data_IF_543716285475
#
_entry.id   IF_543716285475
#
_cell.length_a   1.000
_cell.length_b   1.000
_cell.length_c   1.000
_cell.angle_alpha   90.00
_cell.angle_beta   90.00
_cell.angle_gamma   90.00
#
_symmetry.space_group_name_H-M   'P 1'
#
loop_
_entity.id
_entity.type
_entity.pdbx_description
1 polymer ?
#
# COMPACT_ATOMS: atom_id res chain seq x y z
N UNK A 1 -9.51 -18.90 2.55
CA UNK A 1 -11.05 -18.23 2.62
C UNK A 1 -10.44 -17.58 1.36
N UNK A 2 -11.77 -16.60 0.71
CA UNK A 2 -10.90 -16.47 -0.43
C UNK A 2 -12.32 -14.95 -0.56
N UNK A 3 -11.12 -13.91 -0.69
CA UNK A 3 -11.75 -12.36 -0.49
C UNK A 3 -13.08 -12.48 -1.62
N UNK A 4 -14.35 -11.78 -1.79
CA UNK A 4 -15.00 -11.22 -2.47
C UNK A 4 -14.70 -10.66 -3.43
N UNK A 5 -15.48 -10.82 -4.52
CA UNK A 5 -14.73 -9.92 -5.58
C UNK A 5 -15.11 -8.82 -5.49
N UNK A 6 -16.58 -8.36 -4.85
CA UNK A 6 -16.93 -7.29 -5.28
C UNK A 6 -16.67 -6.42 -3.99
N UNK A 7 -15.67 -6.44 -3.11
CA UNK A 7 -15.01 -5.63 -2.69
C UNK A 7 -13.72 -5.87 -2.51
N UNK A 8 -13.01 -5.92 -3.79
CA UNK A 8 -12.12 -5.23 -4.48
C UNK A 8 -12.32 -4.49 -5.38
N UNK A 9 -10.73 -3.45 -5.04
CA UNK A 9 -10.71 -2.69 -6.43
C UNK A 9 -9.62 -2.85 -6.95
N UNK A 10 -9.08 -2.15 -7.90
CA UNK A 10 -8.02 -1.91 -8.89
C UNK A 10 -6.98 -1.43 -8.16
N UNK A 11 -5.61 -1.89 -7.40
CA UNK A 11 -5.07 -1.35 -6.97
C UNK A 11 -3.65 -0.93 -7.79
N UNK A 12 -2.29 -0.07 -7.53
CA UNK A 12 -1.41 -0.61 -8.35
C UNK A 12 -0.11 -0.28 -7.49
N UNK A 13 0.55 -1.49 -7.62
CA UNK A 13 1.28 -1.64 -6.90
C UNK A 13 2.81 -1.67 -7.55
N UNK A 14 3.47 -1.05 -6.91
CA UNK A 14 5.23 -0.24 -7.20
C UNK A 14 6.24 -0.45 -6.16
N UNK A 15 7.03 -0.91 -7.13
CA UNK A 15 8.61 -1.33 -6.07
C UNK A 15 9.07 -0.14 -6.01
N UNK A 16 9.57 0.31 -4.81
CA UNK A 16 10.39 1.74 -4.60
C UNK A 16 11.22 1.33 -4.96
N UNK A 17 11.94 2.33 -5.77
CA UNK A 17 13.47 2.07 -6.45
C UNK A 17 14.39 3.17 -6.03
N UNK A 18 13.77 3.72 -4.87
CA UNK A 18 15.13 4.74 -4.00
C UNK A 18 14.59 5.98 -3.44
N UNK A 19 15.23 6.80 -3.26
CA UNK A 19 14.40 8.12 -2.55
C UNK A 19 15.55 9.42 -2.95
N UNK A 20 15.18 10.39 -3.59
CA UNK A 20 16.21 11.08 -4.20
C UNK A 20 15.15 12.86 -3.24
N UNK A 21 16.30 13.22 -2.33
CA UNK A 21 15.78 14.65 -2.08
C UNK A 21 14.14 14.53 -1.06
N UNK A 22 14.67 13.67 -0.55
CA UNK A 22 13.17 12.93 0.36
C UNK A 22 11.76 12.54 -0.33
N UNK A 23 12.11 12.41 -1.83
CA UNK A 23 10.84 11.87 -2.31
C UNK A 23 11.30 10.51 -3.08
N UNK A 24 10.36 9.73 -2.51
CA UNK A 24 10.46 8.32 -3.24
C UNK A 24 10.62 8.28 -4.60
N UNK A 25 11.06 7.05 -5.40
CA UNK A 25 11.38 6.98 -6.93
C UNK A 25 10.22 5.55 -6.79
N UNK A 26 9.66 5.47 -7.85
CA UNK A 26 9.47 4.20 -7.99
C UNK A 26 9.13 3.44 -9.45
N UNK A 27 9.36 2.37 -9.73
CA UNK A 27 9.27 1.56 -10.65
C UNK A 27 8.29 1.09 -11.64
N UNK A 28 8.21 0.35 -12.17
CA UNK A 28 6.51 0.44 -13.59
C UNK A 28 5.38 -0.66 -11.83
N UNK A 29 4.42 0.05 -12.24
CA UNK A 29 3.39 -0.28 -11.36
C UNK A 29 2.43 -1.19 -12.19
N UNK A 30 1.98 -2.32 -11.11
CA UNK A 30 1.46 -3.38 -11.89
C UNK A 30 -0.10 -3.66 -11.05
N UNK A 31 -1.26 -3.99 -12.05
CA UNK A 31 -2.32 -3.69 -11.54
C UNK A 31 -2.88 -4.80 -10.45
N UNK A 32 -3.25 -4.85 -9.44
CA UNK A 32 -3.60 -6.02 -8.62
C UNK A 32 -5.18 -5.50 -8.39
N UNK A 33 -5.97 -7.08 -7.98
CA UNK A 33 -7.16 -6.92 -7.58
C UNK A 33 -7.46 -6.93 -5.83
N UNK A 34 -7.70 -6.05 -4.83
CA UNK A 34 -7.20 -6.29 -3.84
C UNK A 34 -8.21 -5.64 -2.89
N UNK A 35 -8.70 -6.04 -1.79
CA UNK A 35 -9.75 -5.20 -0.54
C UNK A 35 -8.86 -4.13 -0.07
N UNK A 36 -9.23 -2.92 0.25
CA UNK A 36 -8.85 -1.88 1.20
C UNK A 36 -9.31 -1.53 1.93
N UNK A 37 -9.55 -1.12 3.00
CA UNK A 37 -10.12 -0.63 4.17
C UNK A 37 -9.23 0.03 5.29
N UNK A 38 -10.58 1.30 5.83
CA UNK A 38 -9.36 2.14 6.56
C UNK A 38 -8.80 0.89 7.94
N UNK A 39 -7.71 1.83 8.13
CA UNK A 39 -7.25 0.83 9.46
C UNK A 39 -8.03 1.80 10.74
N UNK A 40 -8.55 0.53 11.59
CA UNK A 40 -9.09 1.04 12.90
C UNK A 40 -7.79 2.17 13.96
N UNK A 41 -8.43 2.69 14.56
CA UNK A 41 -7.57 3.82 15.33
C UNK A 41 -6.78 2.96 16.47
N UNK A 42 -7.54 1.71 16.77
CA UNK A 42 -6.70 0.62 17.60
C UNK A 42 -5.42 0.45 17.21
N UNK A 43 -5.38 -0.36 15.97
CA UNK A 43 -4.31 -0.94 15.33
C UNK A 43 -3.19 0.25 15.03
N UNK A 44 -3.70 1.22 14.56
CA UNK A 44 -2.77 2.62 14.63
C UNK A 44 -2.14 2.80 15.82
N UNK A 45 -2.37 3.13 17.07
CA UNK A 45 -2.35 2.90 18.41
C UNK A 45 -1.32 1.87 19.31
N UNK A 46 -1.66 0.55 18.54
CA UNK A 46 -1.44 -0.70 19.17
C UNK A 46 0.48 -0.58 18.27
N UNK A 47 -0.06 -0.43 16.89
CA UNK A 47 1.62 -0.57 16.31
C UNK A 47 2.32 0.17 15.56
N UNK A 48 1.79 1.27 16.21
CA UNK A 48 2.70 2.75 15.03
C UNK A 48 2.89 3.76 16.07
N UNK A 49 1.78 3.76 17.35
CA UNK A 49 2.53 4.74 18.25
C UNK A 49 1.34 5.63 17.99
N UNK A 50 1.99 6.87 17.98
CA UNK A 50 1.91 8.42 17.25
C UNK A 50 1.75 9.03 15.95
N UNK A 51 1.88 7.72 15.16
CA UNK A 51 2.15 7.63 13.66
C UNK A 51 0.26 8.08 13.04
N UNK A 52 -0.03 8.80 13.30
CA UNK A 52 -1.55 9.15 13.22
C UNK A 52 -1.69 9.72 11.41
N UNK A 53 -1.23 9.61 10.85
CA UNK A 53 -0.98 9.36 9.15
C UNK A 53 -1.97 8.94 9.03
N UNK A 54 -2.71 8.87 7.83
CA UNK A 54 -3.34 8.13 7.03
C UNK A 54 -2.81 6.32 6.99
N UNK A 55 -3.70 5.87 7.38
CA UNK A 55 -3.16 4.14 7.70
C UNK A 55 -4.42 3.43 7.24
N UNK A 56 -4.33 2.31 6.13
CA UNK A 56 -5.06 1.46 5.60
C UNK A 56 -4.77 0.17 5.95
N UNK A 57 -5.62 -0.87 5.78
CA UNK A 57 -5.59 -2.50 5.48
C UNK A 57 -5.99 -3.13 4.37
N UNK A 58 -4.84 -3.79 3.54
CA UNK A 58 -5.30 -4.14 2.28
C UNK A 58 -5.45 -5.85 1.96
N UNK A 59 -6.09 -6.57 1.85
CA UNK A 59 -6.40 -8.27 1.89
C UNK A 59 -6.03 -8.18 0.43
N UNK A 60 -5.10 -9.39 -0.10
CA UNK A 60 -4.74 -9.92 -1.55
C UNK A 60 -4.65 -11.05 -1.25
N UNK A 61 -5.39 -11.71 -2.18
CA UNK A 61 -5.51 -13.67 -2.44
C UNK A 61 -4.97 -13.74 -3.42
N UNK A 62 -4.00 -12.58 -4.05
CA UNK A 62 -3.83 -13.19 -6.11
C UNK A 62 -2.19 -13.94 -5.90
N UNK A 63 -1.51 -14.21 -6.59
CA UNK A 63 -0.26 -14.77 -6.74
C UNK A 63 0.71 -13.70 -6.28
N UNK A 64 0.84 -12.26 -6.57
CA UNK A 64 1.95 -11.72 -5.58
C UNK A 64 2.29 -11.40 -4.72
N UNK A 65 3.81 -11.49 -4.41
CA UNK A 65 4.07 -11.34 -2.89
C UNK A 65 3.95 -9.63 -2.76
N UNK A 66 3.58 -9.65 -1.44
CA UNK A 66 3.82 -8.41 -1.20
C UNK A 66 4.38 -8.41 -0.36
N UNK A 67 5.00 -6.85 -0.11
CA UNK A 67 6.38 -6.99 0.64
C UNK A 67 6.18 -5.50 1.01
N UNK A 68 7.53 -5.15 2.20
CA UNK A 68 6.89 -4.06 3.27
C UNK A 68 8.23 -3.05 2.01
N UNK A 69 7.60 -1.31 1.87
CA UNK A 69 8.06 -0.72 1.09
C UNK A 69 7.45 -0.63 -0.35
N UNK A 70 6.82 -1.20 -0.57
CA UNK A 70 6.29 -1.51 -2.13
C UNK A 70 5.18 -0.12 -1.89
N UNK A 71 4.94 0.72 -3.31
CA UNK A 71 3.99 1.44 -2.59
C UNK A 71 2.42 1.07 -3.36
N UNK A 72 1.57 1.70 -2.89
CA UNK A 72 -0.01 1.31 -3.27
C UNK A 72 -0.49 2.82 -4.17
N UNK A 73 -1.12 2.76 -5.05
CA UNK A 73 -1.48 3.60 -5.39
C UNK A 73 -3.21 3.46 -5.61
N UNK A 74 -4.45 3.99 -4.84
CA UNK A 74 -5.42 3.40 -5.03
C UNK A 74 -6.23 4.26 -6.52
N UNK A 75 -5.60 4.95 -7.07
CA UNK A 75 -6.20 5.77 -8.14
C UNK A 75 -5.11 5.66 -9.37
N UNK A 76 -5.03 7.19 -9.99
CA UNK A 76 -4.15 7.54 -11.04
C UNK A 76 -2.68 8.14 -9.96
N UNK A 77 -1.65 8.07 -11.06
CA UNK A 77 -0.34 8.71 -10.04
C UNK A 77 0.18 8.02 -9.64
N UNK A 78 0.91 8.73 -8.69
CA UNK A 78 2.62 8.22 -7.61
C UNK A 78 1.63 7.23 -6.64
N UNK A 79 2.63 6.31 -6.32
CA UNK A 79 1.45 5.79 -4.59
C UNK A 79 1.63 6.46 -3.24
N UNK A 80 0.51 6.43 -3.18
CA UNK A 80 -0.67 7.21 -2.16
C UNK A 80 0.13 6.65 -0.54
N UNK A 81 0.57 5.16 -0.73
CA UNK A 81 0.50 4.89 0.30
C UNK A 81 1.66 3.93 0.68
N UNK A 82 2.47 3.48 1.10
CA UNK A 82 3.51 2.28 1.10
C UNK A 82 3.02 1.13 2.49
N UNK A 83 3.39 -0.21 1.78
CA UNK A 83 3.19 -1.15 2.91
C UNK A 83 4.27 -1.10 3.67
N UNK A 84 3.83 -1.39 4.68
CA UNK A 84 4.77 -1.05 6.23
C UNK A 84 4.88 -2.24 6.66
N UNK A 85 3.90 -3.53 6.68
CA UNK A 85 4.20 -4.81 7.36
C UNK A 85 2.75 -5.71 6.18
N UNK A 86 3.37 -6.97 6.20
CA UNK A 86 3.06 -7.77 5.32
C UNK A 86 2.78 -9.04 6.49
N UNK A 87 0.97 -9.88 6.49
CA UNK A 87 1.08 -10.74 7.14
C UNK A 87 0.71 -11.98 6.07
N UNK A 88 1.32 -13.17 5.82
CA UNK A 88 0.63 -14.32 5.10
C UNK A 88 -0.19 -15.50 6.10
N UNK A 89 -1.35 -15.40 5.32
CA UNK A 89 -1.85 -16.36 5.93
C UNK A 89 -2.48 -17.63 5.09
N UNK A 90 -4.14 -17.16 4.87
CA UNK A 90 -4.93 -17.81 3.62
C UNK A 90 -4.62 -16.75 2.26
N UNK A 91 -4.52 -15.60 2.96
CA UNK A 91 -4.07 -14.41 2.07
C UNK A 91 -3.18 -13.58 2.85
N UNK A 92 -2.59 -12.51 2.15
CA UNK A 92 -1.47 -11.59 2.43
C UNK A 92 -2.17 -10.30 3.07
N UNK A 93 -2.08 -10.23 4.32
CA UNK A 93 -2.63 -8.96 4.66
C UNK A 93 -1.68 -7.83 4.64
N UNK A 94 -2.30 -6.60 4.46
CA UNK A 94 -0.98 -5.35 4.52
C UNK A 94 -1.33 -4.14 4.97
N UNK A 95 -0.40 -3.83 6.39
CA UNK A 95 -0.93 -2.47 6.61
C UNK A 95 0.13 -1.58 5.64
N UNK A 96 -1.01 -0.51 5.27
CA UNK A 96 -0.35 0.35 4.56
C UNK A 96 -0.65 1.96 5.22
N UNK A 97 1.12 2.59 5.19
CA UNK A 97 0.78 3.72 5.62
C UNK A 97 0.72 4.66 4.80
N UNK A 98 0.05 6.01 4.72
CA UNK A 98 -0.24 7.14 4.09
C UNK A 98 1.17 7.84 3.68
N UNK A 99 1.66 8.37 2.30
CA UNK A 99 3.23 8.72 2.13
C UNK A 99 2.61 10.15 2.20
N UNK A 100 3.01 11.14 2.64
CA UNK A 100 3.08 12.62 2.38
C UNK A 100 2.89 13.15 1.36
N UNK A 101 2.09 13.83 0.64
CA UNK A 101 1.95 14.40 -0.45
C UNK A 101 3.35 14.95 -1.68
N UNK A 102 4.33 15.42 -0.34
CA UNK A 102 5.32 15.91 -0.90
C UNK A 102 6.77 14.58 -0.94
N UNK A 103 6.39 13.92 -0.69
CA UNK A 103 7.63 12.98 -0.88
C UNK A 103 6.77 11.52 -1.54
N UNK A 104 5.54 11.68 -2.19
CA UNK A 104 5.22 10.78 -3.29
C UNK A 104 5.37 10.53 -4.73
N UNK A 105 6.08 11.41 -5.24
CA UNK A 105 7.04 11.54 -6.51
C UNK A 105 6.14 11.51 -7.60
N UNK A 106 7.06 11.53 -8.96
CA UNK A 106 5.92 11.25 -10.11
C UNK A 106 5.13 10.35 -10.71
N UNK A 107 5.23 8.86 -9.79
CA UNK A 107 5.18 8.03 -10.48
C UNK A 107 5.73 7.47 -11.64
N UNK A 108 5.62 6.19 -12.10
CA UNK A 108 6.00 5.07 -12.40
C UNK A 108 6.59 5.95 -13.95
N UNK A 109 5.54 6.71 -14.44
CA UNK A 109 5.73 7.68 -15.55
C UNK A 109 6.80 8.83 -15.75
N UNK A 110 6.83 9.05 -14.64
CA UNK A 110 7.46 10.32 -14.18
C UNK A 110 8.76 10.21 -15.36
#
# INVERSE_FOLDING_TARGET
>A
MRLRERDKQTVLLCEMTGMEDDVYTWGEATPIRAAVYPAGERLEAQVYGERTGETRLMLYDGPTALAPGMGVSLGDGAPQYRIISVERWAHQRAVLEGIPEGRRGGGAEA
#
